data_IF_213415848748
#
_entry.id   IF_213415848748
#
_cell.length_a   1.000
_cell.length_b   1.000
_cell.length_c   1.000
_cell.angle_alpha   90.00
_cell.angle_beta   90.00
_cell.angle_gamma   90.00
#
_symmetry.space_group_name_H-M   'P 1'
#
loop_
_entity.id
_entity.type
_entity.pdbx_description
1 polymer ?
#
# COMPACT_ATOMS: atom_id res chain seq x y z
N UNK A 1 28.31 -23.12 5.15
CA UNK A 1 26.69 -22.43 4.94
C UNK A 1 26.77 -21.71 6.17
N UNK A 2 25.71 -20.84 6.22
CA UNK A 2 25.42 -20.26 7.68
C UNK A 2 24.51 -20.29 7.15
N UNK A 3 23.74 -20.97 8.86
CA UNK A 3 22.23 -20.87 8.65
C UNK A 3 21.19 -19.87 8.43
N UNK A 4 19.89 -19.71 7.89
CA UNK A 4 19.18 -18.32 7.81
C UNK A 4 19.23 -18.14 8.90
N UNK A 5 19.37 -16.94 9.77
CA UNK A 5 18.83 -16.18 10.72
C UNK A 5 17.45 -16.09 10.37
N UNK A 6 16.22 -16.36 11.23
CA UNK A 6 15.21 -15.88 11.03
C UNK A 6 15.40 -14.60 11.72
N UNK A 7 15.37 -13.46 10.75
CA UNK A 7 15.00 -12.13 11.31
C UNK A 7 13.86 -12.23 11.66
N UNK A 8 13.36 -11.71 13.29
CA UNK A 8 11.98 -11.91 13.31
C UNK A 8 11.42 -10.37 13.10
N UNK A 9 10.28 -10.19 12.14
CA UNK A 9 9.85 -9.58 11.81
C UNK A 9 9.31 -8.24 12.67
N UNK A 10 9.35 -7.35 13.10
CA UNK A 10 9.13 -6.01 14.01
C UNK A 10 7.93 -6.33 14.67
N UNK A 11 7.05 -6.73 14.21
CA UNK A 11 5.39 -6.85 13.93
C UNK A 11 5.10 -8.39 14.79
N UNK A 12 6.10 -9.04 14.66
CA UNK A 12 6.43 -10.62 14.80
C UNK A 12 6.67 -10.65 16.55
N UNK A 13 7.60 -9.51 16.91
CA UNK A 13 7.61 -9.63 17.95
C UNK A 13 6.74 -8.85 19.13
N UNK A 14 5.71 -8.13 18.56
CA UNK A 14 4.49 -7.64 19.40
C UNK A 14 3.29 -9.12 19.69
N UNK A 15 3.80 -10.23 18.81
CA UNK A 15 2.76 -10.57 19.15
C UNK A 15 3.02 -12.10 19.80
N UNK A 16 2.10 -12.44 20.73
CA UNK A 16 2.13 -13.35 21.33
C UNK A 16 2.47 -14.75 20.44
N UNK A 17 3.63 -15.26 21.42
CA UNK A 17 4.50 -16.61 20.61
C UNK A 17 3.24 -17.78 20.20
N UNK A 18 2.37 -17.86 21.13
CA UNK A 18 1.44 -19.21 20.89
C UNK A 18 0.24 -18.55 19.76
N UNK A 19 0.19 -17.32 19.63
CA UNK A 19 -0.70 -17.06 18.51
C UNK A 19 0.36 -17.22 16.94
N UNK A 20 1.11 -16.99 16.92
CA UNK A 20 1.95 -16.86 15.96
C UNK A 20 2.24 -18.54 15.00
N UNK A 21 2.96 -19.24 16.29
CA UNK A 21 2.57 -20.74 15.98
C UNK A 21 1.69 -20.98 15.83
N UNK A 22 0.30 -20.82 16.09
CA UNK A 22 -0.68 -21.89 15.68
C UNK A 22 -0.95 -20.85 14.00
N UNK A 23 -1.09 -19.83 14.02
CA UNK A 23 -1.26 -19.06 12.48
C UNK A 23 -0.33 -19.76 11.57
N UNK A 24 1.14 -20.05 11.93
CA UNK A 24 2.09 -21.31 11.35
C UNK A 24 1.53 -22.58 11.06
N UNK A 25 0.81 -22.97 12.28
CA UNK A 25 0.57 -24.24 11.95
C UNK A 25 -0.36 -24.45 11.20
N UNK A 26 -1.68 -23.73 11.27
CA UNK A 26 -2.64 -23.67 10.29
C UNK A 26 -2.18 -23.61 8.66
N UNK A 27 -1.14 -23.30 8.38
CA UNK A 27 -0.45 -22.26 7.28
C UNK A 27 0.57 -23.42 6.73
N UNK A 28 0.62 -24.41 7.60
CA UNK A 28 1.48 -25.92 7.16
C UNK A 28 -0.03 -26.72 6.95
N UNK A 29 -0.86 -27.05 7.37
CA UNK A 29 -2.34 -27.70 6.70
C UNK A 29 -2.96 -27.23 5.49
N UNK A 30 -2.87 -26.16 5.16
CA UNK A 30 -3.17 -25.43 4.05
C UNK A 30 -1.95 -25.56 2.68
N UNK A 31 -0.91 -25.26 2.71
CA UNK A 31 0.11 -25.59 2.16
C UNK A 31 0.01 -27.08 1.83
N UNK A 32 -0.01 -28.07 2.88
CA UNK A 32 0.22 -29.53 2.25
C UNK A 32 -1.17 -30.05 1.39
N UNK A 33 -2.34 -28.98 1.26
CA UNK A 33 -3.46 -29.55 0.52
C UNK A 33 -3.11 -29.40 -0.78
N UNK A 34 -1.75 -28.14 -1.26
CA UNK A 34 -1.15 -27.34 -2.52
C UNK A 34 0.35 -28.58 -2.99
N UNK A 35 0.49 -29.39 -2.42
CA UNK A 35 1.90 -29.92 -2.47
C UNK A 35 3.18 -28.96 -1.56
N UNK A 36 2.83 -28.39 -0.90
CA UNK A 36 3.68 -27.01 -0.29
C UNK A 36 3.78 -27.76 0.94
N UNK A 37 5.34 -27.80 1.64
CA UNK A 37 6.08 -28.22 3.01
C UNK A 37 6.39 -26.32 3.08
N UNK A 38 5.40 -26.88 4.27
CA UNK A 38 5.97 -24.89 4.99
C UNK A 38 7.79 -25.05 5.79
N UNK A 39 8.23 -26.02 5.94
CA UNK A 39 9.31 -26.43 6.38
C UNK A 39 10.33 -25.87 5.31
N UNK A 40 9.90 -26.13 4.22
CA UNK A 40 10.59 -25.92 2.89
C UNK A 40 10.48 -24.09 2.32
N UNK A 41 9.64 -23.33 2.73
CA UNK A 41 8.55 -22.36 2.27
C UNK A 41 9.72 -20.84 3.27
N UNK A 42 9.83 -20.09 2.37
CA UNK A 42 10.23 -19.01 3.12
C UNK A 42 9.34 -18.07 3.69
N UNK A 43 9.00 -17.23 4.71
CA UNK A 43 8.18 -16.43 5.19
C UNK A 43 8.66 -15.14 4.73
N UNK A 44 7.49 -14.27 3.89
CA UNK A 44 7.67 -13.12 3.39
C UNK A 44 7.40 -11.93 4.24
N UNK A 45 8.02 -11.03 4.09
CA UNK A 45 7.36 -9.96 4.44
C UNK A 45 5.98 -9.53 4.58
N UNK A 46 5.25 -9.02 5.13
CA UNK A 46 3.64 -8.61 5.40
C UNK A 46 3.44 -8.12 6.63
N UNK A 47 2.45 -6.74 6.69
CA UNK A 47 2.16 -6.58 8.00
C UNK A 47 0.63 -6.51 8.10
N UNK A 48 -0.22 -7.27 7.14
CA UNK A 48 -1.52 -7.60 7.74
C UNK A 48 -1.39 -8.88 7.83
N UNK A 49 -1.06 -9.96 7.43
CA UNK A 49 -1.58 -11.13 6.96
C UNK A 49 0.43 -12.17 7.00
N UNK A 50 -0.37 -13.24 7.44
CA UNK A 50 1.00 -13.96 7.24
C UNK A 50 0.92 -15.02 6.04
N UNK A 51 2.49 -14.97 5.32
CA UNK A 51 2.75 -15.33 4.02
C UNK A 51 3.95 -16.17 4.11
N UNK A 52 3.69 -17.17 3.68
CA UNK A 52 4.73 -18.21 3.27
C UNK A 52 4.75 -18.57 1.71
N UNK A 53 6.08 -18.62 0.99
CA UNK A 53 6.68 -18.52 -0.20
C UNK A 53 7.30 -19.85 -1.04
N UNK A 54 6.62 -20.62 -1.32
CA UNK A 54 8.28 -21.80 -2.12
C UNK A 54 7.40 -23.16 -2.36
N UNK A 55 8.26 -23.90 -3.09
CA UNK A 55 7.44 -24.93 -3.49
C UNK A 55 6.04 -25.11 -4.77
N UNK A 56 6.63 -23.62 -5.20
CA UNK A 56 5.29 -23.52 -6.36
C UNK A 56 3.89 -22.99 -5.93
N UNK A 57 3.77 -22.25 -4.84
CA UNK A 57 2.91 -21.88 -4.10
C UNK A 57 3.38 -20.64 -3.44
N UNK A 58 2.29 -19.77 -3.12
CA UNK A 58 2.34 -18.88 -1.91
C UNK A 58 0.97 -18.82 -1.13
N UNK A 59 1.32 -19.22 0.22
CA UNK A 59 0.21 -19.43 1.34
C UNK A 59 0.07 -17.97 2.22
N UNK A 60 -1.40 -17.38 2.07
CA UNK A 60 -1.18 -16.40 2.77
C UNK A 60 -2.68 -16.61 3.50
N UNK A 61 -2.70 -16.59 5.26
CA UNK A 61 -3.26 -16.52 6.56
C UNK A 61 -3.78 -15.31 7.00
N UNK A 62 -4.71 -15.06 7.09
CA UNK A 62 -5.13 -13.76 7.67
C UNK A 62 -5.09 -13.90 9.75
N UNK A 63 -4.68 -12.64 9.95
CA UNK A 63 -4.00 -13.07 11.88
C UNK A 63 -5.33 -12.94 12.79
N UNK A 64 -6.42 -12.19 11.82
CA UNK A 64 -7.50 -11.90 12.39
C UNK A 64 -8.96 -12.36 11.20
N UNK A 65 -10.04 -12.96 11.53
CA UNK A 65 -11.05 -12.73 10.92
C UNK A 65 -11.03 -11.52 10.09
N UNK A 66 -11.10 -11.63 8.43
CA UNK A 66 -11.11 -10.63 8.10
C UNK A 66 -12.11 -11.26 6.58
N UNK A 67 -13.25 -10.54 6.33
CA UNK A 67 -13.61 -10.70 4.87
C UNK A 67 -12.80 -10.37 3.79
N UNK A 68 -12.41 -11.66 3.32
CA UNK A 68 -11.54 -11.24 2.31
C UNK A 68 -12.24 -11.46 0.86
N UNK A 69 -13.78 -11.75 0.63
CA UNK A 69 -14.13 -11.97 -0.46
C UNK A 69 -14.03 -11.05 -1.70
N UNK A 70 -14.38 -9.26 -1.51
CA UNK A 70 -13.97 -9.04 -2.46
C UNK A 70 -13.16 -8.80 -2.99
N UNK A 71 -11.63 -8.76 -2.43
CA UNK A 71 -10.46 -9.14 -2.97
C UNK A 71 -10.14 -10.14 -3.73
N UNK A 72 -10.23 -11.24 -3.29
CA UNK A 72 -10.55 -12.37 -4.10
C UNK A 72 -11.14 -12.12 -5.67
N UNK A 73 -12.73 -11.74 -5.26
CA UNK A 73 -13.22 -11.32 -6.24
C UNK A 73 -12.59 -10.34 -7.81
N UNK A 74 -11.85 -9.27 -7.09
CA UNK A 74 -11.15 -8.52 -7.94
C UNK A 74 -9.79 -9.18 -8.38
N UNK A 75 -8.92 -9.75 -7.54
CA UNK A 75 -7.81 -10.68 -8.23
C UNK A 75 -8.19 -11.82 -9.27
N UNK A 76 -9.35 -11.89 -9.10
CA UNK A 76 -9.42 -12.90 -10.12
C UNK A 76 -9.93 -12.50 -11.85
N UNK A 77 -10.80 -11.19 -11.19
CA UNK A 77 -10.89 -10.44 -12.51
C UNK A 77 -9.71 -9.74 -13.02
N UNK A 78 -8.49 -9.22 -12.48
CA UNK A 78 -7.28 -8.60 -13.05
C UNK A 78 -6.99 -9.14 -14.48
N UNK A 79 -6.91 -8.08 -15.39
CA UNK A 79 -6.07 -8.37 -16.76
C UNK A 79 -4.73 -9.29 -15.74
N UNK A 80 -4.58 -10.28 -17.22
CA UNK A 80 -3.22 -11.05 -16.79
C UNK A 80 -1.75 -10.08 -17.21
N UNK A 81 -1.70 -9.05 -17.57
CA UNK A 81 -0.54 -8.30 -17.85
C UNK A 81 -0.40 -7.16 -16.40
N UNK A 82 -1.05 -7.30 -15.59
CA UNK A 82 -0.71 -6.96 -14.10
C UNK A 82 -0.19 -7.94 -13.03
N UNK A 83 0.10 -9.05 -13.63
CA UNK A 83 0.82 -10.40 -13.28
C UNK A 83 0.59 -10.73 -12.16
N UNK A 84 -1.14 -10.11 -11.71
CA UNK A 84 -1.10 -10.60 -10.14
C UNK A 84 -1.25 -12.51 -10.27
N UNK A 85 -0.47 -12.99 -9.13
CA UNK A 85 -0.63 -14.62 -8.98
C UNK A 85 -1.97 -14.92 -8.99
N UNK A 86 -2.01 -16.25 -9.81
CA UNK A 86 -3.26 -16.64 -9.90
C UNK A 86 -3.59 -17.44 -8.51
N UNK A 87 -5.09 -17.37 -8.62
CA UNK A 87 -5.80 -18.35 -7.16
C UNK A 87 -5.69 -19.36 -7.14
N UNK A 88 -5.32 -20.22 -6.31
CA UNK A 88 -5.64 -21.73 -6.28
C UNK A 88 -6.69 -22.44 -5.54
N UNK A 89 -6.24 -22.10 -4.82
CA UNK A 89 -7.26 -21.68 -3.58
C UNK A 89 -7.64 -20.63 -2.70
N UNK A 90 -9.17 -21.11 -1.60
CA UNK A 90 -9.28 -19.51 -1.08
C UNK A 90 -10.54 -20.75 0.36
N UNK A 91 -10.48 -20.25 1.12
CA UNK A 91 -11.51 -20.43 2.39
C UNK A 91 -10.64 -19.93 3.87
N UNK A 92 -11.42 -21.05 4.50
CA UNK A 92 -11.75 -20.55 5.82
C UNK A 92 -11.32 -21.74 7.09
N UNK A 93 -9.99 -21.51 7.60
CA UNK A 93 -9.83 -22.71 8.75
C UNK A 93 -9.69 -22.02 10.34
N UNK A 94 -9.97 -22.43 11.05
CA UNK A 94 -10.18 -22.14 12.60
C UNK A 94 -10.78 -20.68 12.73
N UNK A 95 -11.90 -20.09 11.25
CA UNK A 95 -11.84 -18.87 11.85
C UNK A 95 -10.92 -18.02 11.05
N UNK A 96 -9.69 -18.28 10.51
CA UNK A 96 -9.02 -17.66 9.77
C UNK A 96 -9.28 -17.78 8.26
N UNK A 97 -9.10 -16.53 7.47
CA UNK A 97 -9.22 -16.54 6.16
C UNK A 97 -7.74 -17.06 5.24
N UNK A 98 -7.94 -17.90 4.56
CA UNK A 98 -6.64 -18.37 3.02
C UNK A 98 -7.10 -17.79 2.23
N UNK A 99 -6.20 -17.71 1.64
CA UNK A 99 -6.14 -17.77 -0.04
C UNK A 99 -4.04 -18.30 -0.56
N UNK A 100 -4.49 -19.56 -0.91
CA UNK A 100 -3.59 -19.94 -1.85
C UNK A 100 -2.91 -19.14 -3.55
N UNK A 101 -2.53 -18.93 -3.70
CA UNK A 101 -1.98 -18.67 -5.24
C UNK A 101 -0.63 -19.31 -6.11
N UNK A 102 -0.26 -19.68 -7.06
CA UNK A 102 1.18 -20.25 -7.63
C UNK A 102 2.12 -18.83 -6.96
N UNK A 103 3.19 -19.23 -6.87
CA UNK A 103 4.71 -18.85 -6.36
C UNK A 103 4.85 -17.66 -7.91
N UNK A 104 4.78 -16.54 -8.14
CA UNK A 104 5.34 -16.04 -8.85
C UNK A 104 6.71 -15.78 -9.29
N UNK A 105 8.03 -16.23 -9.86
CA UNK A 105 9.10 -15.48 -9.43
C UNK A 105 9.65 -14.23 -9.29
N UNK A 106 10.38 -14.01 -8.64
CA UNK A 106 11.19 -12.85 -8.20
C UNK A 106 11.35 -12.84 -6.62
N UNK A 107 11.61 -11.14 -6.36
CA UNK A 107 11.88 -11.26 -4.71
C UNK A 107 11.02 -9.78 -4.77
N UNK A 108 10.22 -9.20 -3.43
CA UNK A 108 10.02 -8.24 -3.23
C UNK A 108 10.80 -7.11 -4.09
N UNK A 109 10.00 -6.39 -4.17
CA UNK A 109 10.82 -5.10 -5.22
C UNK A 109 11.84 -4.05 -4.00
N UNK A 110 10.82 -4.24 -2.70
CA UNK A 110 11.31 -3.14 -1.74
C UNK A 110 12.74 -4.17 -1.12
N UNK A 111 12.60 -5.53 -1.54
CA UNK A 111 13.48 -6.23 -0.79
C UNK A 111 15.14 -6.00 -1.66
N UNK A 112 14.57 -5.91 -3.07
CA UNK A 112 15.39 -5.50 -4.13
C UNK A 112 16.11 -4.40 -4.27
N UNK A 113 15.31 -3.36 -3.58
CA UNK A 113 15.59 -1.95 -3.70
C UNK A 113 16.89 -1.57 -3.18
N UNK A 114 17.82 -1.82 -2.23
CA UNK A 114 19.31 -1.60 -1.98
C UNK A 114 20.27 -1.78 -2.70
N UNK A 115 19.93 -2.71 -3.45
CA UNK A 115 20.81 -3.00 -4.58
C UNK A 115 20.74 -2.69 -5.99
N UNK A 116 19.73 -2.68 -6.16
CA UNK A 116 19.32 -1.93 -7.66
C UNK A 116 20.18 -0.72 -7.60
N UNK A 117 20.68 -0.58 -9.49
CA UNK A 117 21.47 0.56 -9.59
C UNK A 117 20.09 1.46 -10.24
N UNK A 118 20.55 2.53 -10.28
CA UNK A 118 19.44 4.00 -10.07
C UNK A 118 18.69 3.67 -11.82
N UNK A 119 19.74 2.92 -13.04
CA UNK A 119 18.61 2.90 -14.00
C UNK A 119 17.51 1.68 -13.79
N UNK A 120 17.77 0.81 -12.82
CA UNK A 120 17.15 0.01 -12.44
C UNK A 120 15.95 0.46 -11.52
N UNK A 121 16.34 1.20 -11.16
CA UNK A 121 15.32 2.07 -9.64
C UNK A 121 14.01 2.98 -10.58
N UNK A 122 14.50 3.37 -11.56
CA UNK A 122 13.83 4.32 -12.53
C UNK A 122 12.85 3.63 -13.18
N UNK A 123 13.27 2.65 -14.13
CA UNK A 123 12.78 1.40 -14.47
C UNK A 123 11.33 0.87 -14.23
N UNK A 124 12.30 0.47 -12.53
CA UNK A 124 11.04 -0.34 -12.03
C UNK A 124 9.49 0.86 -11.46
N UNK A 125 10.04 1.68 -10.79
CA UNK A 125 8.83 2.78 -11.14
C UNK A 125 7.85 3.14 -12.45
N UNK A 126 8.63 2.67 -13.42
CA UNK A 126 8.22 2.97 -14.80
C UNK A 126 7.03 2.36 -14.88
N UNK A 127 7.30 0.38 -14.78
CA UNK A 127 6.54 -0.38 -14.82
C UNK A 127 5.66 -0.37 -14.28
N UNK A 128 5.93 -0.43 -12.46
CA UNK A 128 4.64 0.09 -11.42
C UNK A 128 3.62 0.54 -11.81
N UNK A 129 3.95 1.92 -12.47
CA UNK A 129 2.71 2.81 -13.41
C UNK A 129 2.16 2.08 -14.07
N UNK A 130 3.10 1.39 -15.20
CA UNK A 130 2.29 1.11 -16.18
C UNK A 130 1.32 -0.19 -16.43
N UNK A 131 1.83 -0.91 -14.96
CA UNK A 131 0.87 -1.88 -14.52
C UNK A 131 0.20 -1.29 -13.77
N UNK A 132 -0.39 -0.71 -12.97
CA UNK A 132 -1.45 0.28 -12.32
C UNK A 132 -2.33 0.84 -13.68
N UNK A 133 -1.64 1.37 -14.26
CA UNK A 133 -2.76 2.20 -15.61
C UNK A 133 -3.44 0.78 -16.26
N UNK A 134 -2.40 -0.48 -16.33
CA UNK A 134 -3.98 -1.66 -16.79
C UNK A 134 -4.83 -1.98 -15.69
N UNK A 135 -4.84 -1.72 -14.39
CA UNK A 135 -6.03 -1.74 -13.79
C UNK A 135 -7.16 -0.50 -13.83
N UNK A 136 -6.06 0.79 -13.98
CA UNK A 136 -6.89 1.96 -14.17
C UNK A 136 -7.59 1.67 -15.14
N UNK A 137 -7.14 1.67 -16.74
CA UNK A 137 -8.21 1.05 -18.07
C UNK A 137 -8.96 -0.26 -18.07
N UNK A 138 -9.11 -1.34 -16.70
CA UNK A 138 -9.91 -2.02 -16.91
C UNK A 138 -11.18 -2.01 -15.75
N UNK A 139 -10.81 -0.29 -15.17
CA UNK A 139 -12.34 0.38 -14.58
C UNK A 139 -13.51 -0.48 -15.02
N UNK A 140 -14.36 0.12 -15.90
CA UNK A 140 -15.24 -0.54 -16.53
C UNK A 140 -16.00 -1.92 -15.92
N UNK A 141 -14.78 -3.18 -16.13
CA UNK A 141 -14.90 -4.31 -15.52
C UNK A 141 -14.91 -4.66 -14.28
N UNK A 142 -13.84 -3.75 -13.55
CA UNK A 142 -13.59 -4.27 -12.08
C UNK A 142 -14.31 -3.12 -10.95
N UNK A 143 -15.21 -2.56 -11.64
CA UNK A 143 -15.84 -1.08 -10.63
C UNK A 143 -16.88 -2.04 -9.70
N UNK A 144 -17.82 -2.77 -10.46
CA UNK A 144 -18.43 -3.46 -9.55
C UNK A 144 -17.87 -4.71 -8.43
N UNK A 145 -16.93 -4.88 -8.32
CA UNK A 145 -15.74 -5.79 -7.82
C UNK A 145 -15.50 -4.72 -6.57
N UNK A 146 -15.50 -3.55 -6.64
CA UNK A 146 -14.50 -2.87 -5.57
C UNK A 146 -15.34 -2.11 -4.37
N UNK A 147 -15.72 -2.00 -3.61
CA UNK A 147 -16.34 -1.45 -2.68
C UNK A 147 -16.60 0.19 -2.73
N UNK A 148 -17.19 0.50 -2.13
CA UNK A 148 -17.20 2.31 -2.34
C UNK A 148 -16.57 2.81 -1.09
N UNK A 149 -16.01 2.22 -0.48
CA UNK A 149 -15.44 2.41 1.32
C UNK A 149 -14.56 1.32 1.45
N UNK A 150 -13.22 1.42 0.73
CA UNK A 150 -12.54 0.29 1.62
C UNK A 150 -11.77 0.86 2.43
N UNK A 151 -12.82 1.59 3.53
CA UNK A 151 -11.96 2.05 4.84
C UNK A 151 -10.33 3.01 4.89
N UNK A 152 -10.36 3.21 3.57
CA UNK A 152 -9.01 3.75 3.26
C UNK A 152 -8.77 5.60 3.26
N UNK A 153 -9.75 5.95 2.66
CA UNK A 153 -10.60 7.37 2.38
C UNK A 153 -11.54 7.63 2.76
N UNK A 154 -11.83 8.40 3.43
CA UNK A 154 -12.69 9.50 4.00
C UNK A 154 -14.06 9.37 2.95
N UNK A 155 -15.22 9.31 2.98
CA UNK A 155 -16.20 9.25 1.93
C UNK A 155 -16.26 11.05 1.64
N UNK A 156 -16.24 11.58 2.73
CA UNK A 156 -16.50 12.62 2.80
C UNK A 156 -15.63 13.97 3.46
N UNK A 157 -15.61 15.39 3.23
CA UNK A 157 -14.74 16.36 3.78
C UNK A 157 -14.81 16.11 5.53
N UNK A 158 -16.50 15.92 5.59
CA UNK A 158 -16.91 16.07 7.54
C UNK A 158 -16.09 14.56 8.06
N UNK A 159 -16.23 13.67 7.24
CA UNK A 159 -15.72 12.53 7.96
C UNK A 159 -13.90 12.45 8.27
N UNK A 160 -13.18 12.97 6.85
CA UNK A 160 -11.80 13.29 6.89
C UNK A 160 -11.31 14.14 7.81
N UNK A 161 -12.47 16.02 8.10
CA UNK A 161 -12.07 16.49 8.97
C UNK A 161 -12.35 16.14 10.88
N UNK A 162 -13.32 14.81 11.10
CA UNK A 162 -13.44 14.39 12.22
C UNK A 162 -12.16 13.20 12.24
N UNK A 163 -11.56 11.77 11.41
CA UNK A 163 -10.46 11.59 11.26
C UNK A 163 -9.22 12.38 11.78
N UNK A 164 -9.26 13.48 11.22
CA UNK A 164 -8.08 14.39 11.63
C UNK A 164 -7.87 14.91 13.07
N UNK A 165 -9.51 15.13 13.49
CA UNK A 165 -9.50 15.59 15.16
C UNK A 165 -9.47 14.50 15.88
N UNK A 166 -10.03 13.51 15.37
CA UNK A 166 -9.19 12.15 16.56
C UNK A 166 -7.36 11.86 16.14
N UNK A 167 -7.42 12.11 15.53
CA UNK A 167 -5.95 11.71 15.35
C UNK A 167 -5.19 13.29 16.05
N UNK A 168 -5.66 13.97 15.64
CA UNK A 168 -5.22 15.44 16.57
C UNK A 168 -5.38 15.64 17.97
N UNK A 169 -6.35 14.99 18.32
CA UNK A 169 -6.40 15.11 20.00
C UNK A 169 -5.06 14.19 20.64
N UNK A 170 -4.08 13.11 20.11
CA UNK A 170 -3.11 12.84 19.99
C UNK A 170 -1.88 13.70 19.75
N UNK A 171 -2.37 13.87 18.12
CA UNK A 171 -1.04 14.84 17.77
C UNK A 171 -1.18 15.87 17.66
N UNK A 172 -0.32 16.93 18.28
CA UNK A 172 -0.76 18.61 18.25
C UNK A 172 -0.25 19.09 17.38
N UNK A 173 -0.82 19.13 16.39
CA UNK A 173 -1.07 20.00 14.78
C UNK A 173 -1.36 21.75 15.57
N UNK A 174 -0.37 22.14 14.96
CA UNK A 174 -0.54 24.12 15.11
C UNK A 174 -2.16 24.18 14.41
N UNK A 175 -2.32 25.48 15.17
CA UNK A 175 -3.55 25.80 14.42
C UNK A 175 -3.63 26.52 12.95
N UNK A 176 -2.21 26.59 12.32
CA UNK A 176 -1.85 26.59 10.92
C UNK A 176 -1.96 25.55 10.42
N UNK A 177 -1.29 24.66 10.47
CA UNK A 177 -1.56 23.79 10.00
C UNK A 177 -2.90 22.77 10.05
N UNK A 178 -4.29 23.38 11.30
CA UNK A 178 -5.14 22.26 11.02
C UNK A 178 -5.99 22.88 9.99
N UNK A 179 -6.12 24.71 9.68
CA UNK A 179 -6.45 25.43 8.97
C UNK A 179 -5.93 25.04 7.72
N UNK A 180 -4.83 24.61 7.30
CA UNK A 180 -3.86 24.20 6.14
C UNK A 180 -4.56 23.27 5.77
N UNK A 181 -4.86 21.97 6.87
CA UNK A 181 -5.24 20.65 6.56
C UNK A 181 -6.77 20.88 5.95
N UNK A 182 -7.58 21.64 6.56
CA UNK A 182 -9.47 21.99 6.06
C UNK A 182 -8.87 22.38 4.50
N UNK A 183 -8.37 23.47 4.38
CA UNK A 183 -8.22 24.16 2.92
C UNK A 183 -7.73 22.61 2.02
N UNK A 184 -6.71 22.01 2.16
CA UNK A 184 -6.32 21.24 1.56
C UNK A 184 -7.46 19.74 0.98
N UNK A 185 -7.72 19.45 2.19
CA UNK A 185 -9.13 18.35 1.86
C UNK A 185 -10.65 18.99 1.57
N UNK A 186 -10.55 20.48 2.00
CA UNK A 186 -11.92 20.81 1.02
C UNK A 186 -11.26 20.96 -0.79
N UNK A 187 -10.12 21.11 -1.07
CA UNK A 187 -10.01 21.13 -2.00
C UNK A 187 -10.33 19.84 -2.83
N UNK A 188 -9.72 18.87 -2.56
CA UNK A 188 -9.56 17.46 -2.80
C UNK A 188 -11.21 16.79 -2.59
N UNK A 189 -12.24 17.08 -2.36
CA UNK A 189 -13.20 16.81 -1.93
C UNK A 189 -13.99 17.67 -3.33
N UNK A 190 -13.56 18.81 -3.89
CA UNK A 190 -14.39 19.42 -4.49
C UNK A 190 -13.88 19.17 -6.24
N UNK A 191 -12.59 18.82 -5.91
CA UNK A 191 -12.27 18.35 -7.42
C UNK A 191 -12.74 17.01 -8.07
N UNK A 192 -12.47 15.82 -6.93
CA UNK A 192 -12.95 14.99 -6.60
C UNK A 192 -14.22 14.10 -7.89
N UNK A 193 -15.36 14.85 -7.53
CA UNK A 193 -16.50 14.56 -8.78
C UNK A 193 -15.91 15.08 -10.04
N UNK A 194 -15.08 15.84 -10.03
CA UNK A 194 -15.20 16.57 -11.54
C UNK A 194 -14.48 15.75 -12.31
N UNK A 195 -13.32 14.64 -11.93
CA UNK A 195 -12.49 14.00 -12.82
C UNK A 195 -12.97 12.49 -13.00
N UNK A 196 -12.38 11.81 -13.90
CA UNK A 196 -12.92 10.29 -13.61
C UNK A 196 -12.34 9.50 -12.72
N UNK A 197 -13.24 8.42 -12.34
CA UNK A 197 -13.11 7.77 -11.22
C UNK A 197 -12.74 6.23 -11.97
N UNK A 198 -11.18 5.84 -11.25
CA UNK A 198 -10.76 4.73 -12.47
C UNK A 198 -10.57 3.40 -10.69
N UNK A 199 -10.24 2.41 -11.11
CA UNK A 199 -10.01 1.18 -9.68
C UNK A 199 -8.91 1.43 -9.46
N UNK A 200 -8.67 2.05 -8.70
CA UNK A 200 -7.04 2.40 -8.08
C UNK A 200 -6.56 0.86 -6.91
N UNK A 201 -5.07 0.59 -6.74
CA UNK A 201 -4.76 -0.53 -5.94
C UNK A 201 -4.59 -0.57 -4.54
N UNK A 202 -4.37 1.33 -4.06
CA UNK A 202 -4.91 1.86 -3.21
C UNK A 202 -3.57 1.77 -2.22
N UNK A 203 -2.49 1.04 -2.18
CA UNK A 203 -1.45 0.74 -1.64
C UNK A 203 -0.21 0.72 -2.46
N UNK A 204 -0.32 1.35 -3.63
CA UNK A 204 0.81 1.06 -4.63
C UNK A 204 1.91 1.64 -4.27
N UNK A 205 3.06 0.60 -3.38
CA UNK A 205 3.93 0.04 -2.70
C UNK A 205 5.22 -0.56 -3.33
N UNK A 206 6.46 -0.33 -3.01
CA UNK A 206 7.57 -1.46 -3.47
C UNK A 206 7.30 -2.84 -2.97
N UNK A 207 6.95 -2.51 -2.20
CA UNK A 207 6.71 -4.09 -0.69
C UNK A 207 5.43 -4.76 -1.63
N UNK A 208 4.83 -3.95 -2.35
CA UNK A 208 3.39 -4.92 -3.03
C UNK A 208 3.48 -5.26 -4.47
N UNK A 209 5.14 -5.10 -4.87
CA UNK A 209 5.19 -5.31 -6.37
C UNK A 209 6.70 -6.68 -6.20
N UNK A 210 6.41 -7.53 -7.34
CA UNK A 210 7.79 -8.53 -7.30
C UNK A 210 8.73 -8.42 -8.78
N UNK A 211 9.98 -8.13 -8.72
CA UNK A 211 11.09 -7.78 -9.53
C UNK A 211 11.91 -8.86 -9.56
N UNK A 212 11.85 -9.33 -10.64
CA UNK A 212 13.13 -10.55 -11.44
C UNK A 212 13.67 -9.73 -12.91
N UNK A 213 14.52 -8.64 -12.72
CA UNK A 213 14.75 -7.98 -13.94
C UNK A 213 14.14 -6.80 -14.10
N UNK A 214 12.91 -6.94 -13.93
CA UNK A 214 11.28 -6.10 -14.79
C UNK A 214 10.27 -6.38 -13.23
N UNK A 215 9.48 -5.28 -13.20
CA UNK A 215 8.45 -5.69 -12.43
C UNK A 215 7.21 -6.70 -13.10
N UNK A 216 7.74 -7.56 -12.53
CA UNK A 216 6.59 -9.01 -12.81
C UNK A 216 5.56 -9.11 -12.35
N UNK A 217 4.95 -8.84 -11.23
CA UNK A 217 3.39 -8.79 -10.70
C UNK A 217 3.55 -7.48 -9.54
N UNK A 218 2.13 -7.42 -9.65
CA UNK A 218 1.46 -6.32 -8.52
C UNK A 218 0.92 -7.43 -7.91
N UNK A 219 0.78 -7.20 -6.39
CA UNK A 219 0.35 -8.18 -5.15
C UNK A 219 -0.49 -7.12 -4.22
N UNK A 220 -1.20 -7.45 -3.54
CA UNK A 220 -1.99 -7.37 -2.40
C UNK A 220 -3.15 -6.23 -2.45
N UNK A 221 -4.43 -6.52 -3.45
CA UNK A 221 -5.14 -5.56 -3.67
C UNK A 221 -6.42 -5.52 -2.39
N UNK A 222 -6.05 -5.75 -1.31
CA UNK A 222 -7.03 -5.64 -0.05
C UNK A 222 -7.80 -3.79 0.33
N UNK A 223 -6.57 -3.19 -0.37
CA UNK A 223 -6.74 -1.83 -0.34
C UNK A 223 -7.64 -0.87 -1.74
N UNK A 224 -8.46 -1.57 -2.42
CA UNK A 224 -8.08 -1.26 -3.88
C UNK A 224 -9.99 -0.62 -3.83
N UNK A 225 -9.86 0.66 -4.58
CA UNK A 225 -10.59 1.62 -3.85
C UNK A 225 -11.49 2.18 -5.45
N UNK A 226 -12.04 2.95 -5.68
CA UNK A 226 -12.89 3.26 -6.66
C UNK A 226 -12.39 5.11 -6.38
N UNK A 227 -11.84 5.81 -6.93
CA UNK A 227 -11.36 7.27 -6.27
C UNK A 227 -10.30 7.42 -7.86
N UNK A 228 -9.97 8.64 -7.77
CA UNK A 228 -8.99 9.67 -8.80
C UNK A 228 -7.78 8.88 -9.30
N UNK A 229 -7.20 8.75 -10.27
CA UNK A 229 -5.37 8.06 -9.90
C UNK A 229 -4.52 8.74 -9.45
N UNK A 230 -5.14 10.05 -9.01
CA UNK A 230 -4.03 10.36 -7.92
C UNK A 230 -3.65 9.37 -6.12
N UNK A 231 -4.40 8.97 -5.94
CA UNK A 231 -4.12 8.03 -4.95
C UNK A 231 -3.37 7.23 -5.11
N UNK A 232 -3.18 6.57 -6.34
CA UNK A 232 -2.18 5.26 -6.70
C UNK A 232 -0.64 6.59 -6.63
N UNK A 233 -0.82 7.49 -7.30
CA UNK A 233 0.17 8.17 -7.73
C UNK A 233 0.77 9.18 -6.16
N UNK A 234 -0.03 9.65 -5.50
CA UNK A 234 0.48 10.27 -4.26
C UNK A 234 1.15 8.70 -3.32
N UNK A 235 0.58 7.72 -3.12
CA UNK A 235 2.03 6.37 -2.78
C UNK A 235 2.42 6.23 -3.20
N UNK A 236 2.53 6.03 -4.33
CA UNK A 236 3.76 5.20 -5.40
C UNK A 236 5.24 6.75 -4.88
N UNK A 237 4.67 8.26 -4.56
CA UNK A 237 5.68 8.95 -4.11
C UNK A 237 5.75 8.75 -2.99
N UNK A 238 4.81 9.10 -2.22
CA UNK A 238 5.19 8.65 -0.51
C UNK A 238 6.46 7.40 -0.33
N UNK A 239 6.03 6.64 -0.97
CA UNK A 239 7.00 5.43 -0.55
C UNK A 239 8.14 5.66 -1.13
N UNK A 240 9.01 6.39 -1.77
CA UNK A 240 10.11 6.76 -2.20
C UNK A 240 10.62 7.64 -1.57
N UNK A 241 10.26 8.16 -0.12
CA UNK A 241 10.40 9.12 0.22
C UNK A 241 11.17 8.68 1.64
N UNK A 242 12.71 8.82 1.69
CA UNK A 242 13.16 8.06 2.89
C UNK A 242 12.54 8.16 4.11
N UNK A 243 13.24 7.21 5.14
CA UNK A 243 12.91 7.09 6.37
C UNK A 243 12.56 8.20 7.40
N UNK A 244 13.61 9.11 7.25
CA UNK A 244 13.34 10.75 7.86
C UNK A 244 12.23 11.27 7.38
N UNK A 245 11.88 11.36 6.50
CA UNK A 245 11.08 12.33 5.59
C UNK A 245 11.38 13.38 4.85
N UNK A 246 13.03 13.00 5.01
CA UNK A 246 13.47 14.83 4.57
C UNK A 246 13.91 14.73 2.61
N UNK A 247 13.79 13.63 2.27
CA UNK A 247 14.56 13.40 0.59
C UNK A 247 13.71 12.40 0.05
N UNK A 248 13.96 12.36 -1.11
CA UNK A 248 12.96 11.80 -1.76
C UNK A 248 14.00 10.56 -2.17
N UNK A 249 14.40 9.57 -2.80
CA UNK A 249 15.03 8.76 -3.75
C UNK A 249 15.47 9.77 -5.20
N UNK A 250 16.57 9.92 -5.57
CA UNK A 250 16.70 10.78 -6.28
C UNK A 250 16.13 10.24 -7.92
N UNK A 251 16.83 9.24 -8.20
CA UNK A 251 16.32 8.51 -9.67
C UNK A 251 14.92 8.04 -9.76
N UNK A 252 14.61 7.33 -8.74
CA UNK A 252 13.01 7.20 -8.89
C UNK A 252 12.28 8.27 -8.10
N UNK A 253 12.63 9.44 -7.51
CA UNK A 253 11.75 10.64 -7.27
C UNK A 253 11.41 11.12 -8.77
N UNK A 254 12.83 11.62 -9.45
CA UNK A 254 11.94 12.03 -10.88
C UNK A 254 11.46 10.63 -11.77
N UNK A 255 11.41 9.65 -12.33
CA UNK A 255 10.39 9.26 -12.91
C UNK A 255 9.13 8.95 -12.59
N UNK A 256 9.12 9.35 -11.28
CA UNK A 256 7.72 9.12 -10.13
C UNK A 256 6.85 10.84 -10.55
N UNK A 257 8.26 11.85 -10.70
CA UNK A 257 7.87 13.22 -11.41
C UNK A 257 7.59 13.30 -12.32
N UNK A 258 8.28 12.38 -13.49
CA UNK A 258 7.65 12.60 -15.11
C UNK A 258 6.16 11.78 -15.07
N UNK A 259 5.95 10.66 -14.42
CA UNK A 259 5.14 10.27 -14.12
C UNK A 259 3.97 11.43 -13.98
N UNK A 260 3.93 11.79 -12.88
CA UNK A 260 2.86 13.15 -12.49
C UNK A 260 2.55 13.95 -13.30
N UNK A 261 4.00 14.71 -13.50
CA UNK A 261 3.50 15.22 -15.22
C UNK A 261 3.08 15.47 -16.15
N UNK A 262 2.92 14.45 -16.83
CA UNK A 262 1.79 13.43 -17.56
C UNK A 262 0.63 12.90 -17.14
N UNK A 263 0.53 13.11 -15.63
CA UNK A 263 -0.82 12.15 -15.39
C UNK A 263 -1.86 13.28 -15.01
N UNK A 264 -1.04 14.11 -14.25
CA UNK A 264 -1.67 15.44 -13.27
C UNK A 264 -2.58 16.40 -14.08
N UNK A 265 -4.07 16.38 -14.05
CA UNK A 265 -5.30 17.09 -14.43
C UNK A 265 -4.61 18.29 -14.43
N UNK A 266 -4.31 19.74 -15.35
CA UNK A 266 -3.65 20.97 -15.39
C UNK A 266 -4.80 21.89 -14.80
N UNK A 267 -6.16 21.62 -14.37
CA UNK A 267 -6.79 22.19 -13.17
C UNK A 267 -6.94 21.52 -12.04
N UNK A 268 -7.31 20.22 -11.61
CA UNK A 268 -7.42 19.75 -10.44
C UNK A 268 -6.56 18.80 -10.01
N UNK A 269 -5.64 18.28 -10.95
CA UNK A 269 -4.68 17.13 -10.63
C UNK A 269 -3.87 18.07 -9.26
N UNK A 270 -3.43 18.95 -9.20
CA UNK A 270 -2.72 19.16 -8.10
C UNK A 270 -3.14 19.11 -7.03
N UNK A 271 -4.53 19.69 -6.53
CA UNK A 271 -5.67 19.93 -5.74
C UNK A 271 -5.91 18.40 -5.41
N UNK A 272 -6.19 17.10 -5.96
CA UNK A 272 -6.79 15.60 -5.61
C UNK A 272 -5.36 14.88 -5.39
N UNK A 273 -3.96 15.12 -6.05
CA UNK A 273 -2.70 14.57 -5.84
C UNK A 273 -2.49 15.33 -4.25
N UNK A 274 -2.23 16.02 -3.81
CA UNK A 274 -2.13 16.85 -2.69
C UNK A 274 -2.93 16.57 -1.36
N UNK A 275 -4.47 16.45 -1.70
CA UNK A 275 -5.40 16.24 -0.69
C UNK A 275 -5.09 14.49 -0.76
N UNK A 276 -5.14 13.87 -1.37
CA UNK A 276 -4.81 12.04 -1.49
C UNK A 276 -3.54 11.60 -0.40
N UNK A 277 -2.52 12.61 -0.73
CA UNK A 277 -1.27 12.55 -0.12
C UNK A 277 -1.75 12.44 1.71
N UNK A 278 -2.70 14.08 1.83
CA UNK A 278 -2.84 14.06 2.98
C UNK A 278 -3.34 13.03 3.85
N UNK A 279 -4.63 12.38 3.02
CA UNK A 279 -5.69 11.53 3.40
C UNK A 279 -4.80 10.01 3.58
N UNK A 280 -3.99 9.91 2.97
CA UNK A 280 -3.00 8.71 3.30
C UNK A 280 -2.30 8.91 4.64
N UNK A 281 -1.28 9.53 4.30
CA UNK A 281 -0.83 10.23 5.73
C UNK A 281 -1.25 10.09 6.91
N UNK A 282 -2.42 10.48 6.91
CA UNK A 282 -3.65 10.76 8.11
C UNK A 282 -3.87 9.36 8.60
N UNK A 283 -4.27 8.59 7.18
CA UNK A 283 -4.51 6.97 7.43
C UNK A 283 -3.51 6.29 8.26
N UNK A 284 -2.00 6.49 7.58
CA UNK A 284 -0.99 5.51 8.33
C UNK A 284 -1.06 5.84 9.75
N UNK A 285 -0.84 7.04 9.74
CA UNK A 285 -1.53 8.22 11.23
C UNK A 285 -1.93 7.46 12.49
N UNK A 286 -3.59 7.14 12.38
CA UNK A 286 -4.58 6.71 12.68
C UNK A 286 -4.12 4.94 12.79
N UNK A 287 -4.00 4.15 11.76
CA UNK A 287 -3.14 3.04 12.19
C UNK A 287 -2.28 2.40 13.06
N UNK A 288 -1.24 4.26 13.27
CA UNK A 288 0.33 3.63 14.10
C UNK A 288 -0.81 4.09 15.75
N UNK A 289 -1.89 4.62 15.74
CA UNK A 289 -2.02 5.66 16.89
C UNK A 289 -2.66 4.24 17.43
N UNK A 290 -3.88 3.02 16.80
CA UNK A 290 -3.99 2.19 16.90
C UNK A 290 -3.16 1.00 17.77
N UNK A 291 -2.15 0.76 16.87
CA UNK A 291 -1.03 0.18 17.31
C UNK A 291 -0.70 0.23 18.58
N UNK A 292 -0.85 1.71 19.04
CA UNK A 292 -0.46 1.63 20.77
C UNK A 292 1.15 1.90 20.45
N UNK A 293 1.65 2.24 19.60
CA UNK A 293 3.24 2.75 19.52
C UNK A 293 3.98 3.08 20.82
N UNK A 294 4.96 3.34 20.90
CA UNK A 294 5.73 3.10 22.36
C UNK A 294 6.72 4.44 21.88
N UNK A 295 6.99 4.62 20.96
CA UNK A 295 7.63 5.64 20.10
C UNK A 295 7.33 7.00 20.36
N UNK A 296 7.98 8.29 20.02
CA UNK A 296 7.28 9.70 20.42
C UNK A 296 6.67 9.59 18.80
N UNK A 297 5.17 9.90 19.43
CA UNK A 297 4.65 10.41 17.58
C UNK A 297 5.28 11.74 16.54
N UNK A 298 6.52 12.10 17.17
CA UNK A 298 7.03 13.15 16.13
C UNK A 298 8.33 12.74 15.44
N UNK A 299 8.20 11.40 16.17
CA UNK A 299 9.49 10.61 15.18
C UNK A 299 8.45 9.51 14.54
N UNK A 300 7.54 9.29 14.29
CA UNK A 300 6.96 8.29 12.80
C UNK A 300 6.93 8.97 12.20
N UNK A 301 7.41 8.02 11.35
CA UNK A 301 7.29 8.98 9.60
C UNK A 301 5.73 9.37 9.25
N UNK A 302 4.85 8.43 8.96
CA UNK A 302 3.54 9.45 8.74
C UNK A 302 3.25 10.65 9.56
N UNK A 303 3.84 11.18 10.84
CA UNK A 303 3.61 12.01 11.35
C UNK A 303 4.31 13.32 10.67
N UNK A 304 5.43 12.93 10.23
CA UNK A 304 6.56 13.90 9.45
C UNK A 304 6.26 14.23 7.91
N UNK A 305 5.50 13.18 7.42
CA UNK A 305 5.14 13.66 6.19
C UNK A 305 4.03 13.98 5.81
N UNK A 306 2.77 14.04 7.30
CA UNK A 306 1.48 15.23 7.03
C UNK A 306 2.10 16.33 7.58
N UNK A 307 3.06 16.92 8.71
CA UNK A 307 3.71 18.00 8.77
C UNK A 307 3.96 18.68 7.79
N UNK A 308 5.07 18.08 6.86
CA UNK A 308 5.75 18.25 5.83
C UNK A 308 4.81 18.67 4.82
N UNK A 309 3.69 17.98 4.37
CA UNK A 309 2.55 18.07 3.55
C UNK A 309 1.67 19.51 4.44
N UNK A 310 1.25 19.65 5.09
CA UNK A 310 0.41 20.47 5.47
C UNK A 310 1.18 21.81 5.59
N UNK A 311 2.76 22.35 5.65
CA UNK A 311 3.41 23.65 5.85
C UNK A 311 3.51 24.48 3.78
N UNK A 312 3.80 25.55 4.09
CA UNK A 312 3.11 26.07 3.21
C UNK A 312 4.06 25.96 1.41
N UNK A 313 5.26 24.94 1.42
CA UNK A 313 5.81 24.20 -0.04
C UNK A 313 4.97 22.80 -0.19
N UNK A 314 4.40 22.12 0.65
CA UNK A 314 3.84 21.02 0.50
C UNK A 314 4.36 19.69 0.60
N UNK A 315 5.75 20.08 1.43
CA UNK A 315 6.49 18.94 1.97
C UNK A 315 6.89 18.18 0.49
N UNK A 316 7.13 17.10 0.65
CA UNK A 316 8.12 16.03 -0.72
C UNK A 316 7.14 16.39 -2.17
N UNK A 317 5.79 16.56 -2.14
CA UNK A 317 4.99 16.89 -3.32
C UNK A 317 5.20 18.51 -3.99
N UNK A 318 6.12 18.96 -3.19
CA UNK A 318 6.81 20.77 -3.20
C UNK A 318 6.73 20.94 -5.15
N UNK A 319 8.12 19.87 -5.73
CA UNK A 319 8.38 20.16 -7.03
C UNK A 319 7.05 19.93 -8.22
N UNK A 320 5.94 19.66 -7.35
CA UNK A 320 4.43 18.96 -8.05
C UNK A 320 4.00 19.68 -7.98
N UNK A 321 3.49 20.48 -6.81
CA UNK A 321 2.34 21.51 -6.45
C UNK A 321 2.87 23.24 -7.10
N UNK A 322 3.70 23.57 -7.39
CA UNK A 322 4.19 24.50 -8.27
C UNK A 322 4.11 24.70 -9.89
#
# INVERSE_FOLDING_TARGET
>A
MKEPTTETHPLDEDRDPASAAFVRGLAAEVAAQYGGDLNRMRRARGYSNATWVGDGVAVRITHTPVDMAAEIALARALPNEVGHPRILGVGTIEGHDWIVTEEVRGQNLHEAWPTMTPAERRRAIRQLWERVQVVHDATPSLRPLVGSHAGFIPATSDEATAAAARAGAEVRLSDVQRSRFKEIIEGYYRAAPLVEHVVNHGDLALMNALWDGDVVALLDFEFALLGPAEIDLCRLVSDLVSEDGASLDPDAGAAAFDIAARQLDPVDGRALLHGAAVLDQLRDLDIWLARGRKERFEDWRPYRLLTGLLDAEGGFLAPLLR
#
